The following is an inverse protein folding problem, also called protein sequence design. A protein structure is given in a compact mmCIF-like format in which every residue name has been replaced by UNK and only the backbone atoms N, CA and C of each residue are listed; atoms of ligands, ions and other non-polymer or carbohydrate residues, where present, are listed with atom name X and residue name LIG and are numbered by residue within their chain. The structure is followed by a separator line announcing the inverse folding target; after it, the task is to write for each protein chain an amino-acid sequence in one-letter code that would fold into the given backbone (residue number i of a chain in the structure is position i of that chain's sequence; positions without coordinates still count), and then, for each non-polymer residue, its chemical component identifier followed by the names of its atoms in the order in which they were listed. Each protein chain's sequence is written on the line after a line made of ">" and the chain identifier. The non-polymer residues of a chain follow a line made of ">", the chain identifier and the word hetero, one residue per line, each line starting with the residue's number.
data_IF_912331322372
#
_entry.id   IF_912331322372
#
_cell.length_a   1.000
_cell.length_b   1.000
_cell.length_c   1.000
_cell.angle_alpha   90.00
_cell.angle_beta   90.00
_cell.angle_gamma   90.00
#
_symmetry.space_group_name_H-M   'P 1'
#
loop_
_entity.id
_entity.type
_entity.pdbx_description
1 polymer ?
#
# COMPACT_ATOMS: atom_id res chain seq x y z
N UNK A 1 40.15 47.48 36.48
CA UNK A 1 38.86 47.07 36.52
C UNK A 1 38.65 47.20 34.74
N UNK A 2 38.99 45.98 34.27
CA UNK A 2 38.71 45.36 32.47
C UNK A 2 39.29 44.21 32.14
N UNK A 3 39.07 43.19 33.17
CA UNK A 3 38.41 42.00 32.98
C UNK A 3 37.30 41.03 33.30
N UNK A 4 36.19 41.97 33.85
CA UNK A 4 34.65 40.91 33.99
C UNK A 4 33.80 40.99 32.80
N UNK A 5 34.00 42.20 31.93
CA UNK A 5 32.98 42.31 31.45
C UNK A 5 32.99 41.41 29.95
N UNK A 6 34.26 40.90 29.58
CA UNK A 6 34.27 40.16 28.48
C UNK A 6 33.77 38.85 28.88
N UNK A 7 33.54 38.05 29.41
CA UNK A 7 32.85 36.72 29.81
C UNK A 7 31.49 36.50 30.08
N UNK A 8 31.10 38.10 30.02
CA UNK A 8 29.16 38.29 30.17
C UNK A 8 28.90 37.93 28.30
N UNK A 9 29.69 38.32 27.32
CA UNK A 9 29.11 38.25 26.17
C UNK A 9 29.50 36.97 25.50
N UNK A 10 30.04 35.91 26.06
CA UNK A 10 30.46 34.67 25.32
C UNK A 10 28.99 33.92 25.79
N UNK A 11 28.29 34.17 26.60
CA UNK A 11 27.57 33.12 27.09
C UNK A 11 25.86 33.27 26.61
N UNK A 12 25.95 34.40 25.66
CA UNK A 12 25.17 34.49 25.08
C UNK A 12 24.71 34.38 23.99
N UNK A 13 25.88 33.51 22.95
CA UNK A 13 26.04 33.53 21.91
C UNK A 13 25.75 31.98 21.39
N UNK A 14 25.66 30.59 22.63
CA UNK A 14 24.78 29.61 22.80
C UNK A 14 23.57 29.46 22.77
N UNK A 15 22.76 30.34 23.13
CA UNK A 15 21.40 30.19 23.55
C UNK A 15 20.41 30.61 21.85
N UNK A 16 21.03 30.50 21.08
CA UNK A 16 20.61 30.75 19.54
C UNK A 16 20.16 29.89 18.59
N UNK A 17 20.84 28.45 18.87
CA UNK A 17 20.82 27.41 18.01
C UNK A 17 20.17 26.19 18.49
N UNK A 18 19.07 25.74 17.34
CA UNK A 18 18.23 24.97 17.92
C UNK A 18 17.33 24.64 18.55
N UNK A 19 16.51 25.73 18.26
CA UNK A 19 14.69 25.25 18.62
C UNK A 19 14.49 25.39 17.02
N UNK A 20 14.86 24.50 16.45
CA UNK A 20 13.75 23.56 15.12
C UNK A 20 12.79 23.69 15.63
N UNK A 21 11.63 23.48 15.45
CA UNK A 21 10.05 23.08 15.67
C UNK A 21 10.51 21.83 15.05
N UNK A 22 10.73 20.63 16.15
CA UNK A 22 10.43 19.34 15.78
C UNK A 22 9.47 19.45 14.93
N UNK A 23 9.99 18.82 13.74
CA UNK A 23 8.72 18.24 12.62
C UNK A 23 7.94 17.63 13.41
N UNK A 24 6.69 18.10 13.44
CA UNK A 24 5.22 17.32 13.82
C UNK A 24 5.09 16.71 12.47
N UNK A 25 5.71 15.12 12.85
CA UNK A 25 4.49 13.94 12.21
C UNK A 25 3.57 14.55 11.66
N UNK A 26 3.10 15.29 10.23
CA UNK A 26 1.57 15.28 9.90
C UNK A 26 1.30 13.74 10.18
N UNK A 27 0.02 13.93 11.31
CA UNK A 27 -0.78 13.14 11.54
C UNK A 27 -1.42 11.68 10.32
N UNK A 28 -1.12 10.64 10.20
CA UNK A 28 -1.64 9.75 9.17
C UNK A 28 -3.37 9.99 8.74
N UNK A 29 -3.68 10.52 7.50
CA UNK A 29 -4.97 10.82 6.34
C UNK A 29 -5.51 9.77 6.25
N UNK A 30 -6.96 9.61 6.29
CA UNK A 30 -7.56 8.67 5.66
C UNK A 30 -7.42 8.59 4.04
N UNK A 31 -7.07 7.70 4.05
CA UNK A 31 -7.22 7.54 2.22
C UNK A 31 -7.99 6.27 1.65
N UNK A 32 -8.38 6.44 0.20
CA UNK A 32 -9.25 5.41 -0.49
C UNK A 32 -8.46 5.07 -1.79
N UNK A 33 -8.00 3.78 -2.23
CA UNK A 33 -7.82 3.43 -3.29
C UNK A 33 -8.66 1.89 -3.75
N UNK A 34 -9.24 2.42 -5.09
CA UNK A 34 -9.45 1.68 -5.82
C UNK A 34 -8.75 1.41 -6.97
N UNK A 35 -8.96 -0.74 -7.53
CA UNK A 35 -8.29 -0.50 -8.84
C UNK A 35 -9.13 -1.80 -8.99
N UNK A 36 -9.23 -1.49 -10.67
CA UNK A 36 -9.67 -2.67 -11.58
C UNK A 36 -8.32 -3.31 -12.16
N UNK A 37 -7.99 -4.71 -11.67
CA UNK A 37 -7.01 -5.58 -11.74
C UNK A 37 -7.49 -6.36 -12.65
N UNK A 38 -6.14 -7.05 -13.73
CA UNK A 38 -6.17 -7.58 -15.03
C UNK A 38 -4.94 -8.85 -14.28
N UNK A 39 -5.37 -10.01 -14.22
CA UNK A 39 -4.85 -10.90 -13.91
C UNK A 39 -4.00 -11.91 -14.77
N UNK A 40 -2.32 -12.14 -14.76
CA UNK A 40 -1.71 -12.83 -15.77
C UNK A 40 -1.32 -14.25 -14.74
N UNK A 41 -0.92 -15.07 -15.94
CA UNK A 41 -0.22 -16.43 -15.64
C UNK A 41 1.16 -16.30 -15.60
N UNK A 42 1.75 -15.25 -15.79
CA UNK A 42 3.37 -14.82 -16.11
C UNK A 42 3.68 -13.02 -15.60
N UNK A 43 4.45 -12.98 -15.35
CA UNK A 43 5.14 -11.28 -14.45
C UNK A 43 4.98 -10.24 -15.95
N UNK A 44 4.02 -9.19 -15.52
CA UNK A 44 3.33 -9.00 -14.40
C UNK A 44 2.21 -9.66 -14.33
N UNK A 45 2.46 -10.09 -12.71
CA UNK A 45 1.14 -11.11 -12.61
C UNK A 45 -0.11 -10.62 -12.18
N UNK A 46 -0.28 -8.85 -11.83
CA UNK A 46 -0.94 -8.04 -11.99
C UNK A 46 -1.22 -7.24 -12.36
N UNK A 47 -1.74 -6.35 -13.16
CA UNK A 47 -1.54 -5.07 -13.52
C UNK A 47 -3.15 -4.18 -13.61
N UNK A 48 -3.17 -3.12 -13.36
CA UNK A 48 -4.19 -2.66 -13.15
C UNK A 48 -4.82 -0.87 -13.31
N UNK A 49 -5.91 -0.45 -13.25
CA UNK A 49 -6.06 1.24 -13.38
C UNK A 49 -6.41 1.54 -11.89
N UNK A 50 -5.83 2.45 -11.13
CA UNK A 50 -5.82 3.01 -10.36
C UNK A 50 -6.58 4.47 -9.54
N UNK A 51 -7.92 4.00 -9.31
CA UNK A 51 -7.89 6.12 -8.36
C UNK A 51 -7.87 5.82 -6.91
N UNK A 52 -7.23 6.46 -6.62
CA UNK A 52 -7.24 7.20 -5.45
C UNK A 52 -7.37 8.46 -4.72
N UNK A 53 -7.70 8.59 -3.31
CA UNK A 53 -8.47 9.75 -2.91
C UNK A 53 -8.02 10.18 -1.14
N UNK A 54 -8.47 11.35 -0.86
CA UNK A 54 -7.62 11.26 0.22
C UNK A 54 -6.37 11.51 0.79
N UNK A 55 -6.24 11.44 2.01
CA UNK A 55 -4.72 11.91 2.90
C UNK A 55 -3.76 12.96 1.80
N UNK A 56 -2.77 11.98 1.65
CA UNK A 56 -1.41 12.11 0.33
C UNK A 56 -2.28 12.72 -0.79
N UNK A 57 -3.37 11.71 -1.38
CA UNK A 57 -3.96 12.22 -2.33
C UNK A 57 -4.72 13.97 -3.03
N UNK A 58 -5.21 14.44 -1.64
CA UNK A 58 -6.08 15.09 -1.74
C UNK A 58 -7.50 15.11 -2.54
N UNK A 59 -7.15 15.57 -3.70
CA UNK A 59 -8.52 15.03 -4.41
C UNK A 59 -8.40 14.03 -5.30
N UNK A 60 -9.70 13.37 -5.87
CA UNK A 60 -9.12 12.35 -6.32
C UNK A 60 -8.20 11.83 -7.82
N UNK A 61 -7.09 11.38 -7.69
CA UNK A 61 -6.16 11.40 -8.73
C UNK A 61 -6.28 9.67 -9.51
N UNK A 62 -5.78 9.47 -10.62
CA UNK A 62 -5.77 8.22 -10.79
C UNK A 62 -3.80 7.91 -11.54
N UNK A 63 -3.63 6.76 -10.91
CA UNK A 63 -2.76 6.15 -11.44
C UNK A 63 -2.70 4.52 -11.96
N UNK A 64 -1.18 3.81 -12.65
CA UNK A 64 -1.30 2.53 -13.13
C UNK A 64 -0.71 1.28 -11.52
N UNK A 65 -1.22 0.21 -11.50
CA UNK A 65 -0.45 -0.78 -10.71
C UNK A 65 0.14 -1.68 -11.71
N UNK A 66 1.82 -2.32 -11.14
CA UNK A 66 2.32 -3.12 -11.95
C UNK A 66 2.83 -4.37 -10.83
N UNK A 67 2.41 -5.73 -10.65
CA UNK A 67 3.04 -6.53 -9.74
C UNK A 67 4.59 -7.05 -9.39
N UNK A 68 5.10 -6.54 -8.51
CA UNK A 68 6.48 -7.24 -8.42
C UNK A 68 6.90 -8.32 -7.94
N UNK A 69 5.95 -8.88 -7.23
CA UNK A 69 6.15 -10.17 -6.50
C UNK A 69 4.94 -10.72 -5.96
N UNK A 70 4.66 -11.99 -6.07
CA UNK A 70 3.05 -12.52 -5.98
C UNK A 70 3.61 -13.55 -4.71
N UNK A 71 4.15 -14.23 -3.80
CA UNK A 71 3.68 -15.54 -3.20
C UNK A 71 2.84 -15.94 -2.51
N UNK A 72 2.12 -17.04 -2.67
CA UNK A 72 1.22 -17.86 -2.02
C UNK A 72 1.98 -18.17 -0.75
N UNK A 73 1.68 -18.18 0.42
CA UNK A 73 2.26 -18.56 2.05
C UNK A 73 1.84 -19.83 2.19
N UNK A 74 0.26 -19.94 1.93
CA UNK A 74 -0.36 -21.18 1.85
C UNK A 74 -1.81 -21.78 1.16
N UNK A 75 -1.86 -22.86 1.37
CA UNK A 75 -2.88 -23.70 0.70
C UNK A 75 -3.57 -24.39 2.08
N UNK A 76 -5.32 -24.48 2.52
CA UNK A 76 -5.54 -24.45 3.32
C UNK A 76 -5.85 -26.27 2.39
N UNK A 77 -5.24 -27.13 2.29
CA UNK A 77 -5.29 -28.24 2.15
C UNK A 77 -5.79 -29.25 2.91
N UNK A 78 -7.33 -29.06 2.46
CA UNK A 78 -8.54 -29.93 3.10
C UNK A 78 -9.88 -29.53 2.35
N UNK A 79 -9.95 -30.37 1.13
CA UNK A 79 -11.36 -30.02 1.15
C UNK A 79 -12.61 -31.06 1.82
N UNK A 80 -13.62 -30.80 2.43
CA UNK A 80 -14.14 -29.98 2.17
C UNK A 80 -15.11 -28.69 2.99
N UNK A 81 -13.82 -28.46 3.90
CA UNK A 81 -13.94 -27.93 5.23
C UNK A 81 -13.02 -26.98 5.35
N UNK A 82 -12.76 -25.82 4.91
CA UNK A 82 -11.86 -24.83 5.14
C UNK A 82 -12.35 -23.36 4.95
N UNK A 83 -12.34 -22.49 5.24
CA UNK A 83 -12.77 -20.83 5.33
C UNK A 83 -11.96 -20.05 4.03
N UNK A 84 -11.04 -20.95 3.51
CA UNK A 84 -9.87 -19.67 2.90
C UNK A 84 -9.19 -21.05 1.72
N UNK A 85 -9.04 -20.63 0.54
CA UNK A 85 -8.46 -21.08 -0.64
C UNK A 85 -7.07 -20.59 -0.50
N UNK A 86 -6.48 -19.86 -0.27
CA UNK A 86 -5.02 -19.38 -0.04
C UNK A 86 -4.87 -18.07 1.07
N UNK A 87 -3.67 -18.14 1.45
CA UNK A 87 -3.16 -16.67 1.94
C UNK A 87 -1.80 -16.89 1.01
N UNK A 88 -2.03 -14.95 0.77
CA UNK A 88 -0.52 -14.46 0.16
C UNK A 88 0.05 -13.42 0.69
N UNK A 89 1.13 -13.05 0.12
CA UNK A 89 1.75 -11.90 0.34
C UNK A 89 1.87 -11.52 -0.89
N UNK A 90 1.99 -10.08 -1.39
CA UNK A 90 2.36 -9.29 -2.77
C UNK A 90 3.54 -8.33 -2.48
N UNK A 91 3.64 -7.56 -2.81
CA UNK A 91 4.36 -6.61 -3.28
C UNK A 91 4.01 -5.87 -4.96
N UNK A 92 3.39 -5.05 -4.94
CA UNK A 92 2.75 -4.19 -6.14
C UNK A 92 3.25 -2.73 -6.22
N UNK A 93 3.65 -2.21 -7.58
CA UNK A 93 4.28 -0.94 -7.58
C UNK A 93 3.14 -0.07 -8.19
N UNK A 94 2.53 0.96 -7.36
CA UNK A 94 1.90 2.22 -7.90
C UNK A 94 2.24 3.37 -8.55
N UNK A 95 2.32 3.85 -9.58
CA UNK A 95 2.69 5.09 -10.04
C UNK A 95 1.65 6.06 -10.54
N UNK A 96 2.25 7.18 -9.92
CA UNK A 96 1.40 8.32 -10.21
C UNK A 96 1.85 9.22 -10.57
N UNK A 97 1.29 10.42 -11.26
CA UNK A 97 1.71 11.65 -11.64
C UNK A 97 3.35 12.35 -10.61
N UNK A 98 3.13 12.09 -9.68
CA UNK A 98 4.22 12.96 -8.54
C UNK A 98 5.33 11.97 -8.48
N UNK A 99 5.22 10.85 -8.71
CA UNK A 99 6.08 9.49 -8.31
C UNK A 99 5.61 7.86 -8.34
N UNK A 100 6.38 7.06 -8.08
CA UNK A 100 6.23 5.94 -7.31
C UNK A 100 6.80 4.96 -5.95
N UNK A 101 5.54 4.28 -5.97
CA UNK A 101 5.48 3.69 -4.33
C UNK A 101 5.28 2.24 -4.79
N UNK A 102 5.73 1.39 -3.39
CA UNK A 102 5.21 -0.53 -3.25
C UNK A 102 4.41 -0.70 -1.65
N UNK A 103 3.40 -0.65 -2.49
CA UNK A 103 2.53 -1.53 -1.22
C UNK A 103 2.83 -3.09 -0.97
N UNK A 104 3.45 -3.75 0.20
CA UNK A 104 3.01 -5.03 0.90
C UNK A 104 1.58 -5.34 0.66
N UNK A 105 1.39 -6.37 0.54
CA UNK A 105 -0.05 -6.94 0.79
C UNK A 105 0.45 -8.53 1.94
N UNK A 106 -0.63 -8.57 3.26
CA UNK A 106 -0.71 -9.80 3.27
C UNK A 106 -2.01 -9.84 3.43
N UNK A 107 -2.62 -11.13 3.00
CA UNK A 107 -4.43 -11.63 2.19
C UNK A 107 -4.66 -12.85 2.59
N UNK A 108 -5.60 -13.02 3.18
CA UNK A 108 -6.56 -14.80 2.82
C UNK A 108 -7.48 -14.54 2.10
N UNK A 109 -7.34 -15.35 0.78
CA UNK A 109 -8.55 -15.70 -0.40
C UNK A 109 -9.50 -16.52 -0.13
N UNK A 110 -10.45 -16.90 -0.28
CA UNK A 110 -11.73 -17.85 0.04
C UNK A 110 -12.33 -17.95 -1.51
N UNK A 111 -12.65 -19.06 -1.89
CA UNK A 111 -13.35 -19.28 -2.96
C UNK A 111 -15.03 -19.32 -2.41
N UNK A 112 -15.54 -18.14 -3.55
CA UNK A 112 -16.87 -18.04 -3.51
C UNK A 112 -18.10 -18.81 -4.25
N UNK A 113 -17.32 -18.93 -5.97
CA UNK A 113 -18.03 -20.28 -6.69
C UNK A 113 -17.14 -20.27 -7.31
N UNK A 114 -17.29 -21.69 -8.14
CA UNK A 114 -17.07 -22.06 -9.29
C UNK A 114 -18.24 -22.59 -10.43
N UNK A 115 -17.80 -22.28 -11.98
CA UNK A 115 -18.66 -22.55 -13.23
C UNK A 115 -17.83 -23.95 -12.90
N UNK A 116 -18.47 -24.88 -12.46
CA UNK A 116 -18.05 -26.00 -13.24
C UNK A 116 -17.95 -26.92 -14.52
N UNK A 117 -18.62 -26.17 -15.58
CA UNK A 117 -18.65 -26.49 -17.04
C UNK A 117 -17.74 -25.69 -17.60
N UNK A 118 -16.89 -24.26 -17.03
CA UNK A 118 -15.48 -23.99 -17.80
C UNK A 118 -14.95 -24.12 -16.87
N UNK A 119 -14.45 -24.12 -15.58
CA UNK A 119 -13.54 -24.40 -14.46
C UNK A 119 -13.30 -23.27 -14.56
N UNK A 120 -14.16 -21.53 -14.36
CA UNK A 120 -14.00 -20.30 -13.50
C UNK A 120 -14.33 -20.41 -12.25
N UNK A 121 -13.31 -19.57 -12.04
CA UNK A 121 -13.30 -19.46 -10.51
C UNK A 121 -13.89 -18.25 -9.72
N UNK A 122 -14.36 -17.22 -8.86
CA UNK A 122 -14.22 -16.33 -8.13
C UNK A 122 -14.11 -16.35 -6.94
N UNK A 123 -13.23 -15.85 -6.77
CA UNK A 123 -12.45 -15.61 -5.35
C UNK A 123 -13.23 -14.01 -4.34
N UNK A 124 -12.96 -14.07 -3.55
CA UNK A 124 -12.56 -13.20 -2.48
C UNK A 124 -11.83 -12.87 -1.44
N UNK A 125 -10.43 -11.94 -1.41
CA UNK A 125 -9.90 -11.82 -0.71
C UNK A 125 -9.72 -10.62 0.32
N UNK A 126 -9.46 -10.55 1.83
CA UNK A 126 -9.17 -9.33 2.60
C UNK A 126 -7.99 -9.53 2.79
N UNK A 127 -7.64 -8.45 3.85
CA UNK A 127 -6.18 -8.52 4.54
C UNK A 127 -5.75 -6.70 4.78
N UNK A 128 -4.28 -6.92 5.30
CA UNK A 128 -3.84 -5.70 5.22
C UNK A 128 -2.74 -5.50 4.55
N UNK A 129 -2.20 -4.05 4.70
CA UNK A 129 -1.83 -3.69 3.52
C UNK A 129 -0.53 -2.43 4.00
N UNK A 130 0.66 -2.22 3.60
CA UNK A 130 1.58 -1.35 4.34
C UNK A 130 2.36 -1.06 3.33
N UNK A 131 2.86 0.87 3.02
CA UNK A 131 3.67 0.90 2.76
C UNK A 131 4.95 2.03 3.49
N UNK A 132 5.80 1.85 2.98
CA UNK A 132 7.02 2.81 3.59
C UNK A 132 8.29 3.16 2.17
N UNK A 133 8.24 4.30 2.02
CA UNK A 133 8.97 4.86 0.87
C UNK A 133 8.16 5.06 -0.35
N UNK A 134 9.31 6.13 -1.12
CA UNK A 134 8.50 5.60 -3.08
C UNK A 134 9.84 6.66 -3.20
N UNK A 135 9.64 7.27 -4.49
CA UNK A 135 10.12 8.02 -5.56
C UNK A 135 9.16 9.34 -5.25
N UNK A 136 9.58 11.09 -5.90
CA UNK A 136 9.23 11.74 -5.92
C UNK A 136 8.29 12.36 -4.94
N UNK A 137 7.05 12.48 -4.86
CA UNK A 137 6.74 13.21 -3.62
C UNK A 137 5.98 12.44 -2.79
N UNK A 138 6.25 11.04 -3.04
CA UNK A 138 6.09 9.92 -1.96
C UNK A 138 7.48 9.10 -1.51
N UNK A 139 8.84 10.19 -1.67
CA UNK A 139 10.02 9.23 -0.96
C UNK A 139 9.59 9.55 0.32
N UNK A 140 8.94 9.90 1.31
CA UNK A 140 8.89 9.55 2.61
C UNK A 140 7.66 9.37 2.88
N UNK A 141 6.99 8.78 2.21
CA UNK A 141 5.49 7.90 2.52
C UNK A 141 5.66 6.84 3.23
N UNK A 142 4.48 7.00 4.03
CA UNK A 142 4.28 5.59 5.13
C UNK A 142 2.95 5.74 5.54
N UNK A 143 2.38 4.58 5.57
CA UNK A 143 0.75 4.15 5.34
C UNK A 143 0.23 2.96 5.86
N UNK A 144 -0.71 1.91 5.93
CA UNK A 144 -1.44 1.04 6.37
C UNK A 144 -2.61 0.89 6.53
N UNK A 145 -3.35 0.21 6.07
CA UNK A 145 -4.80 -0.29 6.39
C UNK A 145 -5.54 -1.47 6.05
N UNK A 146 -6.59 -1.22 5.70
CA UNK A 146 -7.15 -3.02 4.98
C UNK A 146 -7.50 -2.85 3.48
N UNK A 147 -7.68 -3.98 3.27
CA UNK A 147 -8.48 -4.35 1.85
C UNK A 147 -9.27 -5.23 1.78
N UNK A 148 -10.18 -5.20 0.52
CA UNK A 148 -11.08 -6.40 0.37
C UNK A 148 -11.37 -6.53 -1.29
N UNK A 149 -11.25 -7.62 -1.57
CA UNK A 149 -10.61 -7.87 -3.19
C UNK A 149 -11.55 -8.50 -3.96
N UNK A 150 -12.02 -8.74 -4.98
CA UNK A 150 -13.26 -9.75 -5.88
C UNK A 150 -12.22 -9.89 -6.64
N UNK A 151 -11.95 -11.62 -7.98
CA UNK A 151 -11.51 -11.93 -8.37
C UNK A 151 -11.93 -12.76 -9.01
N UNK A 152 -12.45 -12.76 -10.74
CA UNK A 152 -12.55 -13.58 -11.61
C UNK A 152 -11.65 -13.94 -11.95
N UNK A 153 -11.43 -15.89 -12.14
CA UNK A 153 -10.25 -16.50 -12.88
C UNK A 153 -10.62 -17.36 -13.68
N UNK A 154 -10.40 -17.45 -14.71
CA UNK A 154 -10.42 -19.12 -15.65
C UNK A 154 -9.56 -20.07 -14.96
N UNK A 155 -9.87 -20.86 -15.90
CA UNK A 155 -8.63 -22.71 -14.94
C UNK A 155 -7.38 -22.02 -15.50
N UNK A 156 -6.34 -21.26 -16.19
CA UNK A 156 -5.48 -20.80 -16.61
C UNK A 156 -4.94 -19.92 -14.93
N UNK A 157 -5.75 -18.91 -14.33
CA UNK A 157 -5.51 -18.58 -13.30
C UNK A 157 -5.23 -17.31 -13.57
N UNK A 158 -5.92 -16.76 -15.33
CA UNK A 158 -6.11 -15.26 -15.90
C UNK A 158 -7.44 -15.01 -15.57
N UNK A 159 -7.62 -13.64 -15.60
CA UNK A 159 -8.61 -12.66 -15.31
C UNK A 159 -9.10 -11.55 -14.76
N UNK A 160 -9.95 -11.43 -13.60
CA UNK A 160 -9.77 -9.44 -13.49
C UNK A 160 -10.51 -9.60 -12.36
N UNK A 161 -10.23 -8.56 -11.78
CA UNK A 161 -10.40 -8.29 -10.31
C UNK A 161 -10.75 -7.03 -9.88
N UNK A 162 -11.31 -6.56 -8.75
CA UNK A 162 -11.74 -5.40 -8.52
C UNK A 162 -11.11 -5.35 -6.39
N UNK A 163 -10.27 -4.23 -6.22
CA UNK A 163 -10.02 -3.88 -5.08
C UNK A 163 -10.17 -2.89 -4.96
N UNK A 164 -10.51 -2.81 -3.11
CA UNK A 164 -10.52 -1.38 -2.33
C UNK A 164 -9.89 -1.69 -1.39
N UNK A 165 -8.60 -0.46 -0.94
CA UNK A 165 -7.93 -0.60 0.24
C UNK A 165 -8.47 0.85 1.01
N UNK A 166 -8.54 0.63 1.73
CA UNK A 166 -8.94 1.83 3.15
C UNK A 166 -7.79 1.71 3.84
N UNK A 167 -7.42 2.86 4.79
CA UNK A 167 -5.96 3.32 5.37
C UNK A 167 -5.92 4.69 5.85
N UNK A 168 -4.78 4.36 6.28
CA UNK A 168 -4.09 6.28 6.85
C UNK A 168 -2.89 6.01 6.12
N UNK A 169 -2.22 7.42 5.19
CA UNK A 169 -1.07 7.29 4.74
C UNK A 169 -0.70 8.97 5.36
N UNK A 170 0.47 9.10 5.16
CA UNK A 170 1.49 10.60 5.25
C UNK A 170 2.61 10.45 4.97
N UNK A 171 2.93 11.62 4.75
CA UNK A 171 4.37 12.30 4.21
C UNK A 171 5.24 12.92 5.04
N UNK A 172 6.28 12.18 6.07
CA UNK A 172 6.83 12.91 7.30
C UNK A 172 8.38 13.19 5.98
#
# INVERSE_FOLDING_TARGET
>A
MKRRLLLLFAVASIAAFASAPLAVATPPDGVTITIDETFHSSAPFVTGDITAAGGVFGTPTTGTLASVAFKPVGWAVKFPFHDHLFVYTAIDEYTFSGGTFRINFEASCILTSIDFDTGDTVGACSGNWRVNGGTGDYTRLKGTGTFTETQNLNYLGVGTGSITLVGAMHTD
#
